data_IF_019199810016
#
_entry.id   IF_019199810016
#
_cell.length_a   1.000
_cell.length_b   1.000
_cell.length_c   1.000
_cell.angle_alpha   90.00
_cell.angle_beta   90.00
_cell.angle_gamma   90.00
#
_symmetry.space_group_name_H-M   'P 1'
#
loop_
_entity.id
_entity.type
_entity.pdbx_description
1 polymer ?
#
# COMPACT_ATOMS: atom_id res chain seq x y z
N UNK A 1 -23.96 -27.74 31.34
CA UNK A 1 -23.90 -27.84 32.66
C UNK A 1 -25.46 -27.77 33.54
N UNK A 2 -26.44 -28.92 34.05
CA UNK A 2 -27.77 -29.17 34.51
C UNK A 2 -27.96 -27.83 35.54
N UNK A 3 -29.12 -26.62 34.92
CA UNK A 3 -29.30 -25.20 36.03
C UNK A 3 -29.75 -25.86 37.07
N UNK A 4 -30.62 -26.83 37.23
CA UNK A 4 -30.70 -27.51 38.46
C UNK A 4 -29.84 -27.91 39.63
N UNK A 5 -28.74 -27.96 39.39
CA UNK A 5 -27.41 -28.64 39.98
C UNK A 5 -26.70 -27.44 39.95
N UNK A 6 -27.39 -25.96 39.51
CA UNK A 6 -26.39 -24.94 39.50
C UNK A 6 -27.01 -24.49 41.20
N UNK A 7 -28.55 -24.08 41.14
CA UNK A 7 -29.13 -23.75 41.86
C UNK A 7 -29.23 -24.48 42.84
N UNK A 8 -29.45 -25.76 43.28
CA UNK A 8 -28.79 -26.24 44.71
C UNK A 8 -26.92 -26.20 45.07
N UNK A 9 -26.08 -25.96 44.42
CA UNK A 9 -24.84 -25.27 44.62
C UNK A 9 -24.74 -23.91 45.26
N UNK A 10 -25.70 -23.03 44.49
CA UNK A 10 -26.03 -21.89 45.23
C UNK A 10 -26.77 -21.42 46.17
N UNK A 11 -27.59 -22.86 46.66
CA UNK A 11 -28.29 -22.78 47.70
C UNK A 11 -27.79 -23.46 48.56
N UNK A 12 -26.95 -23.96 48.51
CA UNK A 12 -25.98 -24.60 49.63
C UNK A 12 -24.50 -23.23 50.60
N UNK A 13 -23.98 -22.76 49.45
CA UNK A 13 -23.45 -21.67 49.62
C UNK A 13 -23.82 -21.31 50.53
N UNK A 14 -24.76 -20.39 50.48
CA UNK A 14 -25.38 -19.66 51.30
C UNK A 14 -25.92 -20.59 52.53
N UNK A 15 -26.47 -21.23 52.38
CA UNK A 15 -26.44 -22.19 53.99
C UNK A 15 -25.03 -22.33 54.85
N UNK A 16 -24.27 -22.58 54.18
CA UNK A 16 -22.43 -22.94 54.52
C UNK A 16 -22.36 -21.26 54.88
N UNK A 17 -22.49 -19.94 54.48
CA UNK A 17 -22.49 -19.19 54.85
C UNK A 17 -23.08 -18.54 56.35
N UNK A 18 -24.51 -18.50 56.34
CA UNK A 18 -25.44 -18.86 57.47
C UNK A 18 -25.12 -19.28 58.55
N UNK A 19 -24.43 -20.57 58.61
CA UNK A 19 -24.05 -21.92 59.41
C UNK A 19 -22.87 -21.54 60.23
N UNK A 20 -21.72 -20.21 59.68
CA UNK A 20 -20.51 -19.94 59.76
C UNK A 20 -19.51 -21.11 59.89
N UNK A 21 -20.24 -22.04 58.78
CA UNK A 21 -19.39 -23.31 58.28
C UNK A 21 -17.99 -23.25 57.77
N UNK A 22 -18.26 -21.59 56.96
CA UNK A 22 -17.03 -21.53 55.99
C UNK A 22 -16.45 -20.25 55.85
N UNK A 23 -15.83 -19.10 56.08
CA UNK A 23 -15.29 -17.91 56.26
C UNK A 23 -15.86 -17.15 55.00
N UNK A 24 -16.40 -16.07 55.15
CA UNK A 24 -17.37 -15.39 54.84
C UNK A 24 -16.70 -14.90 52.83
N UNK A 25 -15.15 -14.90 53.17
CA UNK A 25 -14.27 -14.62 52.44
C UNK A 25 -13.94 -15.29 51.04
N UNK A 26 -14.59 -16.87 51.64
CA UNK A 26 -14.90 -18.01 50.73
C UNK A 26 -15.96 -18.37 50.26
N UNK A 27 -16.58 -18.14 50.99
CA UNK A 27 -18.21 -17.96 50.26
C UNK A 27 -18.42 -16.97 49.13
N UNK A 28 -17.53 -15.94 49.30
CA UNK A 28 -17.82 -14.86 48.16
C UNK A 28 -17.21 -15.35 47.21
N UNK A 29 -15.76 -15.83 47.50
CA UNK A 29 -15.24 -16.38 46.05
C UNK A 29 -15.95 -17.44 45.26
N UNK A 30 -16.78 -18.33 45.73
CA UNK A 30 -17.31 -19.53 45.52
C UNK A 30 -18.63 -18.79 44.75
N UNK A 31 -19.52 -17.95 45.24
CA UNK A 31 -20.91 -17.42 44.67
C UNK A 31 -20.32 -16.67 43.36
N UNK A 32 -18.78 -15.66 43.61
CA UNK A 32 -18.60 -15.21 42.51
C UNK A 32 -18.35 -15.90 41.04
N UNK A 33 -17.92 -17.40 41.31
CA UNK A 33 -17.51 -18.04 40.44
C UNK A 33 -18.39 -18.47 39.86
N UNK A 34 -19.70 -19.40 40.41
CA UNK A 34 -20.34 -19.52 39.66
C UNK A 34 -21.69 -18.38 39.34
N UNK A 35 -21.17 -17.11 39.69
CA UNK A 35 -22.01 -16.07 38.94
C UNK A 35 -21.62 -15.91 37.86
N UNK A 36 -19.83 -15.56 37.70
CA UNK A 36 -19.11 -15.12 36.31
C UNK A 36 -19.71 -16.29 35.38
N UNK A 37 -19.86 -17.88 35.24
CA UNK A 37 -20.34 -18.35 34.27
C UNK A 37 -22.03 -17.86 33.77
N UNK A 38 -22.59 -17.36 34.25
CA UNK A 38 -23.85 -17.17 33.87
C UNK A 38 -23.59 -15.38 32.47
N UNK A 39 -22.74 -15.00 32.36
CA UNK A 39 -22.27 -13.90 31.50
C UNK A 39 -21.07 -14.11 31.14
N UNK A 40 -20.65 -15.48 30.52
CA UNK A 40 -19.49 -14.83 29.41
C UNK A 40 -19.79 -14.14 28.48
N UNK A 41 -20.16 -13.13 28.34
CA UNK A 41 -19.78 -12.02 27.56
C UNK A 41 -18.38 -11.80 26.50
N UNK A 42 -18.50 -12.97 25.38
CA UNK A 42 -17.53 -13.19 25.02
C UNK A 42 -16.36 -11.49 24.20
N UNK A 43 -15.82 -10.70 25.45
CA UNK A 43 -14.83 -10.05 25.05
C UNK A 43 -14.61 -10.09 24.03
N UNK A 44 -14.51 -10.12 22.76
CA UNK A 44 -13.53 -10.45 21.68
C UNK A 44 -12.85 -8.94 21.19
N UNK A 45 -11.93 -8.14 21.96
CA UNK A 45 -11.61 -6.61 21.26
C UNK A 45 -12.11 -5.54 21.96
N UNK A 46 -12.11 -5.51 22.64
CA UNK A 46 -13.21 -4.75 23.97
C UNK A 46 -14.20 -3.85 23.79
N UNK A 47 -15.11 -4.17 22.29
CA UNK A 47 -16.32 -4.10 22.44
C UNK A 47 -17.42 -5.10 22.88
N UNK A 48 -18.05 -4.43 23.43
CA UNK A 48 -19.61 -5.14 24.07
C UNK A 48 -20.37 -5.50 22.69
N UNK A 49 -20.57 -7.05 22.82
CA UNK A 49 -21.17 -7.91 21.74
C UNK A 49 -22.64 -7.79 22.00
N UNK A 50 -23.32 -7.27 23.20
CA UNK A 50 -24.80 -7.74 23.84
C UNK A 50 -25.15 -6.62 23.40
N UNK A 51 -24.83 -5.42 23.68
CA UNK A 51 -26.23 -4.44 22.69
C UNK A 51 -26.23 -4.84 21.24
N UNK A 52 -25.91 -5.40 20.51
CA UNK A 52 -26.48 -5.23 19.29
C UNK A 52 -27.47 -6.15 18.58
N UNK A 53 -28.38 -6.55 19.97
CA UNK A 53 -29.92 -7.15 19.35
C UNK A 53 -30.54 -5.97 18.91
N UNK A 54 -30.72 -5.28 19.77
CA UNK A 54 -31.91 -4.34 19.61
C UNK A 54 -31.38 -2.93 18.99
N UNK A 55 -30.36 -2.64 18.43
CA UNK A 55 -30.11 -1.62 17.86
C UNK A 55 -30.71 -1.05 16.42
N UNK A 56 -32.00 -0.72 16.45
CA UNK A 56 -31.98 0.10 15.10
C UNK A 56 -32.23 -0.29 13.80
N UNK A 57 -33.57 -1.48 13.14
CA UNK A 57 -33.81 -1.19 11.78
C UNK A 57 -33.21 0.31 11.65
N UNK A 58 -33.08 1.38 11.63
CA UNK A 58 -32.20 2.18 10.97
C UNK A 58 -30.84 2.56 10.71
N UNK A 59 -30.15 1.80 11.75
CA UNK A 59 -28.64 1.17 11.09
C UNK A 59 -28.65 0.66 10.23
N UNK A 60 -29.57 -0.70 9.77
CA UNK A 60 -29.51 -1.71 8.92
C UNK A 60 -30.00 -1.00 7.55
N UNK A 61 -31.34 -0.20 7.57
CA UNK A 61 -31.50 0.96 6.49
C UNK A 61 -30.52 1.62 6.18
N UNK A 62 -30.28 2.37 6.82
CA UNK A 62 -28.91 3.00 6.43
C UNK A 62 -27.66 2.43 5.87
N UNK A 63 -27.21 1.57 6.47
CA UNK A 63 -26.04 0.38 5.37
C UNK A 63 -26.68 0.12 4.15
N UNK A 64 -27.97 -0.40 4.36
CA UNK A 64 -28.11 -0.70 3.28
C UNK A 64 -28.41 0.42 1.64
N UNK A 65 -28.86 1.37 2.47
CA UNK A 65 -29.10 2.53 1.53
C UNK A 65 -27.70 3.01 0.80
N UNK A 66 -26.59 3.45 1.53
CA UNK A 66 -25.37 3.38 1.39
C UNK A 66 -24.75 2.45 0.85
N UNK A 67 -25.34 0.91 1.04
CA UNK A 67 -24.25 -0.12 0.23
C UNK A 67 -25.24 -0.15 -1.37
N UNK A 68 -26.02 0.26 -1.42
CA UNK A 68 -27.04 0.39 -2.28
C UNK A 68 -26.38 2.03 -3.19
N UNK A 69 -26.52 2.62 -2.99
CA UNK A 69 -26.57 4.04 -3.20
C UNK A 69 -24.42 4.00 -3.74
N UNK A 70 -23.77 3.74 -2.79
CA UNK A 70 -22.26 3.52 -3.54
C UNK A 70 -22.50 2.20 -4.65
N UNK A 71 -23.26 1.01 -4.81
CA UNK A 71 -23.70 0.60 -6.03
C UNK A 71 -23.93 0.85 -7.17
N UNK A 72 -24.94 2.01 -6.83
CA UNK A 72 -25.51 2.25 -7.96
C UNK A 72 -24.40 3.62 -8.55
N UNK A 73 -23.80 4.05 -8.36
CA UNK A 73 -22.18 5.02 -8.50
C UNK A 73 -21.75 4.17 -9.22
N UNK A 74 -20.95 3.15 -8.87
CA UNK A 74 -20.20 1.92 -9.19
C UNK A 74 -20.57 1.27 -10.33
N UNK A 75 -21.80 1.25 -10.61
CA UNK A 75 -22.30 0.20 -11.50
C UNK A 75 -22.46 1.30 -12.61
N UNK A 76 -22.73 2.74 -12.38
CA UNK A 76 -23.31 3.47 -13.29
C UNK A 76 -22.22 4.97 -13.62
N UNK A 77 -20.75 4.38 -13.03
CA UNK A 77 -20.36 5.29 -13.24
C UNK A 77 -19.37 6.05 -14.91
N UNK A 78 -19.44 5.15 -15.48
CA UNK A 78 -19.28 5.41 -16.98
C UNK A 78 -19.96 6.14 -17.62
N UNK A 79 -21.69 6.02 -17.05
CA UNK A 79 -22.51 6.81 -18.02
C UNK A 79 -22.46 8.26 -17.13
N UNK A 80 -22.01 8.53 -16.17
CA UNK A 80 -21.81 10.23 -15.74
C UNK A 80 -20.72 10.49 -16.89
N UNK A 81 -21.38 12.20 -16.32
CA UNK A 81 -20.09 13.24 -17.32
C UNK A 81 -18.85 13.58 -16.52
N UNK A 82 -17.70 13.80 -17.28
CA UNK A 82 -16.83 13.60 -16.91
C UNK A 82 -16.18 14.29 -15.68
N UNK A 83 -16.70 15.45 -15.82
CA UNK A 83 -16.93 16.32 -14.73
C UNK A 83 -17.43 15.57 -13.17
N UNK A 84 -18.47 15.04 -13.29
CA UNK A 84 -18.89 13.73 -12.03
C UNK A 84 -17.89 12.89 -11.92
N UNK A 85 -17.18 11.84 -13.19
CA UNK A 85 -16.43 11.32 -12.58
C UNK A 85 -15.01 11.90 -12.24
N UNK A 86 -14.48 12.88 -12.27
CA UNK A 86 -13.39 13.16 -11.99
C UNK A 86 -13.08 13.46 -10.07
N UNK A 87 -15.04 14.33 -9.95
CA UNK A 87 -15.26 14.78 -9.28
C UNK A 87 -15.36 13.44 -7.45
N UNK A 88 -15.62 12.54 -7.98
CA UNK A 88 -15.78 11.12 -7.27
C UNK A 88 -15.05 10.48 -6.94
N UNK A 89 -14.07 10.51 -8.36
CA UNK A 89 -12.53 9.77 -7.91
C UNK A 89 -11.54 10.97 -7.48
N UNK A 90 -11.91 11.89 -7.41
CA UNK A 90 -11.04 12.50 -6.41
C UNK A 90 -11.33 12.75 -5.13
N UNK A 91 -12.81 12.50 -4.28
CA UNK A 91 -13.31 12.35 -3.09
C UNK A 91 -12.80 11.55 -2.85
N UNK A 92 -13.07 10.21 -3.28
CA UNK A 92 -12.70 8.51 -3.57
C UNK A 92 -10.87 8.32 -2.96
N UNK A 93 -10.27 9.24 -3.48
CA UNK A 93 -8.63 9.56 -3.16
C UNK A 93 -8.63 10.26 -2.04
N UNK A 94 -9.38 11.36 -1.79
CA UNK A 94 -9.36 12.20 -0.80
C UNK A 94 -9.50 11.51 0.56
N UNK A 95 -10.47 10.70 0.56
CA UNK A 95 -11.07 9.74 1.66
C UNK A 95 -10.00 8.82 1.95
N UNK A 96 -9.39 8.54 1.16
CA UNK A 96 -8.15 7.22 1.26
C UNK A 96 -7.13 7.51 1.81
N UNK A 97 -6.35 8.89 1.47
CA UNK A 97 -5.49 9.62 1.70
C UNK A 97 -5.74 9.90 3.33
N UNK A 98 -6.94 10.53 3.66
CA UNK A 98 -7.37 11.40 4.84
C UNK A 98 -7.48 9.98 6.15
N UNK A 99 -8.16 9.10 5.82
CA UNK A 99 -8.34 7.77 6.19
C UNK A 99 -7.24 6.95 6.83
N UNK A 100 -6.20 6.75 5.82
CA UNK A 100 -4.69 6.42 5.95
C UNK A 100 -4.26 7.18 6.70
N UNK A 101 -4.32 8.33 6.93
CA UNK A 101 -3.47 9.58 7.71
C UNK A 101 -3.86 9.97 9.75
N UNK A 102 -5.08 9.34 9.35
CA UNK A 102 -5.82 9.36 10.45
C UNK A 102 -5.80 8.05 11.53
N UNK A 103 -5.68 6.49 10.42
CA UNK A 103 -5.45 5.64 11.56
C UNK A 103 -4.23 5.09 11.88
N UNK A 104 -2.91 6.12 10.92
CA UNK A 104 -1.94 5.90 11.20
C UNK A 104 -0.95 5.76 12.28
N UNK A 105 -1.23 6.50 13.65
CA UNK A 105 -1.16 6.07 14.81
C UNK A 105 -2.01 4.95 15.60
N UNK A 106 -2.78 4.27 15.29
CA UNK A 106 -3.50 3.33 15.76
C UNK A 106 -2.50 1.95 14.72
N UNK A 107 -2.17 2.11 13.62
CA UNK A 107 -1.58 1.02 12.22
C UNK A 107 -0.81 1.65 11.26
N UNK A 108 0.00 1.94 11.71
CA UNK A 108 1.24 2.38 10.52
C UNK A 108 1.36 1.62 8.55
N UNK A 109 0.84 -0.06 9.05
CA UNK A 109 0.62 -0.47 8.00
C UNK A 109 -0.38 -0.70 7.10
N UNK A 110 -1.57 -0.64 8.27
CA UNK A 110 -3.34 -0.39 7.07
C UNK A 110 -3.19 1.35 6.67
N UNK A 111 -2.41 2.46 7.41
CA UNK A 111 -2.71 3.53 6.67
C UNK A 111 -1.05 3.67 5.59
N UNK A 112 -0.33 2.66 5.23
CA UNK A 112 0.60 2.87 4.22
C UNK A 112 -0.30 1.51 3.03
N UNK A 113 -0.86 0.93 3.06
CA UNK A 113 -2.11 0.25 2.28
C UNK A 113 -3.05 0.75 1.56
N UNK A 114 -3.84 1.72 2.20
CA UNK A 114 -4.76 2.84 2.15
C UNK A 114 -3.84 3.82 1.27
N UNK A 115 -3.31 4.36 1.77
CA UNK A 115 -2.19 5.58 1.07
C UNK A 115 -1.61 4.95 -0.65
N UNK A 116 -1.15 3.75 -0.38
CA UNK A 116 -0.95 3.03 -1.86
C UNK A 116 -2.09 2.89 -2.62
N UNK A 117 -3.49 2.39 -1.83
CA UNK A 117 -4.31 2.25 -2.65
C UNK A 117 -5.02 3.36 -3.23
N UNK A 118 -4.86 4.63 -2.49
CA UNK A 118 -5.07 5.90 -3.33
C UNK A 118 -3.85 6.28 -4.23
N UNK A 119 -2.63 6.49 -4.17
CA UNK A 119 -1.61 6.25 -5.25
C UNK A 119 -2.41 5.70 -6.42
N UNK A 120 -2.48 4.45 -6.98
CA UNK A 120 -2.80 3.48 -7.10
C UNK A 120 -4.00 4.32 -8.10
N UNK A 121 -4.78 4.46 -7.44
CA UNK A 121 -6.31 5.07 -7.74
C UNK A 121 -5.93 6.08 -8.54
N UNK A 122 -5.00 7.71 -8.43
CA UNK A 122 -5.04 8.47 -8.38
C UNK A 122 -4.08 7.97 -10.10
N UNK A 123 -3.12 7.43 -10.53
CA UNK A 123 -1.98 7.41 -11.55
C UNK A 123 -2.94 6.47 -12.51
N UNK A 124 -3.64 5.75 -12.50
CA UNK A 124 -4.49 4.88 -13.09
C UNK A 124 -5.95 5.62 -13.76
N UNK A 125 -6.63 6.14 -12.90
CA UNK A 125 -7.60 6.93 -13.25
C UNK A 125 -7.49 8.11 -14.13
N UNK A 126 -6.49 8.95 -14.25
CA UNK A 126 -6.07 10.16 -15.04
C UNK A 126 -5.89 9.54 -16.58
N UNK A 127 -4.66 8.77 -16.96
CA UNK A 127 -4.98 8.18 -17.79
C UNK A 127 -6.38 7.60 -18.51
N UNK A 128 -7.32 6.89 -17.81
CA UNK A 128 -8.25 6.04 -18.44
C UNK A 128 -9.51 7.41 -18.90
N UNK A 129 -9.75 8.80 -17.97
CA UNK A 129 -10.24 9.65 -18.28
C UNK A 129 -9.86 10.11 -19.83
N UNK A 130 -8.60 10.67 -19.94
CA UNK A 130 -7.98 11.03 -21.47
C UNK A 130 -7.73 9.97 -22.88
N UNK A 131 -8.43 8.62 -22.25
CA UNK A 131 -9.01 7.75 -23.39
C UNK A 131 -10.11 8.17 -23.88
N UNK A 132 -10.84 8.59 -23.19
CA UNK A 132 -12.39 8.98 -23.88
C UNK A 132 -12.18 10.90 -24.29
N UNK A 133 -11.02 11.67 -24.41
CA UNK A 133 -10.81 12.46 -24.95
C UNK A 133 -10.16 12.50 -25.93
N UNK A 134 -11.01 13.46 -27.21
CA UNK A 134 -10.14 13.38 -28.65
C UNK A 134 -9.41 14.36 -28.95
N UNK A 135 -8.20 13.74 -29.64
CA UNK A 135 -6.66 14.65 -29.73
C UNK A 135 -5.38 14.14 -29.51
N UNK A 136 -4.30 14.39 -29.68
CA UNK A 136 -3.08 14.15 -28.63
C UNK A 136 -2.64 14.29 -27.40
N UNK A 137 -3.52 13.07 -27.23
CA UNK A 137 -3.52 13.22 -25.70
C UNK A 137 -2.04 12.55 -24.56
N UNK A 138 -1.11 12.68 -25.75
CA UNK A 138 0.21 12.04 -24.85
C UNK A 138 1.15 13.31 -23.85
N UNK A 139 1.03 14.32 -24.42
CA UNK A 139 1.91 15.38 -23.64
C UNK A 139 0.97 15.61 -22.59
N UNK A 140 -0.75 15.78 -22.63
CA UNK A 140 -1.42 15.99 -20.98
C UNK A 140 -0.89 14.37 -20.13
N UNK A 141 -0.91 13.42 -20.40
CA UNK A 141 -1.06 12.33 -20.49
C UNK A 141 0.76 11.95 -19.34
N UNK A 142 1.57 12.41 -19.90
CA UNK A 142 2.95 12.62 -19.69
C UNK A 142 2.70 14.30 -17.90
N UNK A 143 2.50 15.07 -18.61
CA UNK A 143 2.16 16.30 -17.84
C UNK A 143 1.35 15.72 -16.27
N UNK A 144 0.42 15.00 -16.38
CA UNK A 144 -0.62 14.14 -15.22
C UNK A 144 0.48 13.26 -14.42
N UNK A 145 1.03 12.61 -15.03
CA UNK A 145 1.80 11.71 -14.44
C UNK A 145 3.26 12.43 -13.46
N UNK A 146 3.81 13.17 -14.29
CA UNK A 146 5.05 14.03 -13.94
C UNK A 146 4.40 14.65 -12.46
N UNK A 147 2.57 15.36 -12.69
CA UNK A 147 2.05 15.80 -11.36
C UNK A 147 1.80 14.49 -10.07
N UNK A 148 1.25 13.72 -10.56
CA UNK A 148 1.14 12.23 -9.98
C UNK A 148 2.69 12.04 -9.09
N UNK A 149 4.10 11.57 -9.88
CA UNK A 149 5.26 11.57 -9.18
C UNK A 149 5.84 12.41 -8.27
N UNK A 150 5.50 13.77 -8.56
CA UNK A 150 5.87 14.97 -7.53
C UNK A 150 5.19 15.11 -6.31
N UNK A 151 3.58 15.06 -6.49
CA UNK A 151 3.25 14.51 -5.18
C UNK A 151 3.21 13.35 -4.38
N UNK A 152 3.53 12.14 -5.08
CA UNK A 152 3.80 10.82 -4.83
C UNK A 152 5.52 11.59 -3.48
N UNK A 153 6.07 11.89 -4.42
CA UNK A 153 7.05 12.38 -3.64
C UNK A 153 7.32 13.58 -2.79
N UNK A 154 6.33 14.24 -2.70
CA UNK A 154 6.21 14.91 -1.68
C UNK A 154 5.38 14.48 -0.43
N UNK A 155 4.30 13.62 -0.70
CA UNK A 155 3.99 12.55 0.42
C UNK A 155 4.99 12.15 0.97
N UNK A 156 5.90 11.05 0.22
CA UNK A 156 6.46 10.03 0.91
C UNK A 156 7.25 11.14 1.72
N UNK A 157 7.93 12.14 1.11
CA UNK A 157 9.27 13.30 1.89
C UNK A 157 8.47 13.37 3.24
N UNK A 158 7.24 13.91 3.67
CA UNK A 158 6.46 14.50 4.75
C UNK A 158 6.43 13.50 5.34
N UNK A 159 6.26 12.47 5.17
CA UNK A 159 5.85 10.80 6.34
C UNK A 159 6.70 9.91 6.37
N UNK A 160 7.69 10.61 5.79
CA UNK A 160 8.91 9.45 5.64
C UNK A 160 9.15 8.40 5.38
N UNK A 161 8.59 7.98 4.44
CA UNK A 161 8.37 6.93 3.59
C UNK A 161 9.19 6.34 2.30
N UNK A 162 9.78 5.43 2.83
CA UNK A 162 11.15 5.23 1.58
C UNK A 162 10.41 4.55 0.47
N UNK A 163 9.43 3.21 0.51
CA UNK A 163 8.73 3.04 -0.41
C UNK A 163 8.13 3.97 -1.58
N UNK A 164 7.53 5.16 -0.94
CA UNK A 164 6.78 6.02 -1.53
C UNK A 164 7.89 6.81 -2.27
N UNK A 165 9.25 7.65 -1.95
CA UNK A 165 9.87 8.07 -2.44
C UNK A 165 10.54 7.00 -3.86
N UNK A 166 10.32 6.02 -3.58
CA UNK A 166 11.14 4.98 -4.41
C UNK A 166 10.40 4.88 -5.33
N UNK A 167 8.88 4.52 -5.29
CA UNK A 167 7.65 4.70 -6.45
C UNK A 167 7.88 5.98 -6.89
N UNK A 168 7.68 7.03 -6.54
CA UNK A 168 7.94 7.90 -7.87
C UNK A 168 9.29 8.18 -8.45
N UNK A 169 10.44 7.83 -7.75
CA UNK A 169 11.47 7.47 -9.25
C UNK A 169 11.16 6.96 -9.59
N UNK A 170 10.98 5.53 -9.49
CA UNK A 170 10.66 4.85 -10.73
C UNK A 170 9.71 5.23 -11.89
N UNK A 171 8.23 6.24 -11.51
CA UNK A 171 7.55 6.89 -12.43
C UNK A 171 7.95 8.03 -13.29
N UNK A 172 9.28 8.89 -12.50
CA UNK A 172 9.96 9.53 -13.01
C UNK A 172 10.79 8.98 -14.22
N UNK A 173 11.24 7.66 -14.05
CA UNK A 173 12.57 6.91 -14.88
C UNK A 173 11.08 6.53 -16.27
N UNK A 174 9.78 6.40 -15.89
CA UNK A 174 8.79 5.84 -16.80
C UNK A 174 8.60 6.69 -17.70
N UNK A 175 8.27 7.80 -16.76
CA UNK A 175 8.05 9.37 -17.62
C UNK A 175 9.29 9.67 -19.09
N UNK A 176 10.49 9.62 -18.63
CA UNK A 176 11.50 10.30 -18.85
C UNK A 176 12.09 9.46 -19.97
N UNK A 177 11.63 7.78 -20.08
CA UNK A 177 11.20 6.44 -21.14
C UNK A 177 10.52 6.56 -21.84
N UNK A 178 9.49 6.88 -22.23
CA UNK A 178 8.13 6.95 -22.69
C UNK A 178 8.54 8.84 -23.37
N UNK A 179 9.46 10.04 -22.95
CA UNK A 179 9.11 10.90 -23.55
C UNK A 179 10.52 10.73 -24.60
N UNK A 180 11.48 9.64 -24.10
CA UNK A 180 12.67 9.79 -24.82
C UNK A 180 12.55 9.22 -26.45
N UNK A 181 11.45 7.81 -26.18
CA UNK A 181 11.10 7.03 -27.62
C UNK A 181 9.71 7.91 -28.38
N UNK A 182 9.31 8.86 -27.80
CA UNK A 182 8.30 10.13 -28.53
C UNK A 182 9.32 11.21 -29.24
N UNK A 183 10.16 11.16 -29.06
CA UNK A 183 11.23 12.31 -29.24
C UNK A 183 12.46 11.49 -30.13
N UNK A 184 12.46 10.58 -30.49
CA UNK A 184 13.26 9.64 -31.38
C UNK A 184 12.47 8.36 -31.60
N UNK A 185 11.75 8.02 -32.47
CA UNK A 185 10.78 7.08 -32.65
C UNK A 185 12.06 6.23 -33.57
N UNK A 186 12.23 5.00 -33.15
CA UNK A 186 13.04 4.03 -33.67
C UNK A 186 14.32 4.03 -33.48
N UNK A 187 14.78 4.56 -32.08
CA UNK A 187 16.28 4.43 -31.52
C UNK A 187 16.78 3.28 -31.64
N UNK A 188 18.10 2.85 -32.28
CA UNK A 188 18.91 1.83 -31.28
C UNK A 188 18.99 1.45 -30.38
N UNK A 189 19.17 -0.03 -29.56
CA UNK A 189 18.60 -0.33 -29.08
C UNK A 189 20.43 0.03 -27.84
N UNK A 190 21.39 -0.07 -28.37
CA UNK A 190 22.65 0.80 -27.70
C UNK A 190 22.46 2.09 -27.45
N UNK A 191 21.59 2.80 -28.14
CA UNK A 191 21.74 4.27 -27.83
C UNK A 191 20.86 4.62 -26.69
N UNK A 192 19.64 3.50 -26.86
CA UNK A 192 18.84 4.18 -25.64
C UNK A 192 19.19 3.38 -24.30
N UNK A 193 20.09 1.70 -24.31
CA UNK A 193 20.82 1.62 -23.49
C UNK A 193 22.10 2.85 -22.61
N UNK A 194 22.51 3.30 -23.32
CA UNK A 194 23.57 4.65 -23.26
C UNK A 194 22.31 5.46 -22.66
N UNK A 195 21.33 5.96 -22.98
CA UNK A 195 21.00 6.48 -22.07
C UNK A 195 20.70 6.61 -20.91
N UNK A 196 20.73 5.53 -20.34
CA UNK A 196 19.98 5.04 -18.78
C UNK A 196 21.45 4.89 -18.04
N UNK A 197 22.83 4.51 -18.79
CA UNK A 197 23.49 4.41 -17.69
C UNK A 197 24.27 5.60 -16.90
N UNK A 198 24.01 6.83 -17.78
CA UNK A 198 24.28 8.38 -16.44
C UNK A 198 23.41 8.57 -16.14
N UNK A 199 22.10 7.93 -15.99
CA UNK A 199 20.99 8.39 -15.11
C UNK A 199 21.59 7.58 -13.47
N UNK A 200 21.14 6.04 -14.29
CA UNK A 200 21.73 5.79 -12.94
C UNK A 200 23.09 5.37 -11.98
N UNK A 201 23.98 6.13 -13.04
CA UNK A 201 25.48 6.63 -11.74
C UNK A 201 24.53 8.01 -11.05
N UNK A 202 24.24 9.08 -11.75
CA UNK A 202 23.86 10.13 -11.31
C UNK A 202 22.75 10.03 -9.79
N UNK A 203 22.08 8.40 -9.93
CA UNK A 203 21.10 8.39 -9.16
C UNK A 203 22.33 7.83 -8.19
N UNK A 204 22.88 6.94 -8.05
CA UNK A 204 23.70 5.94 -7.43
C UNK A 204 24.81 7.14 -6.08
N UNK A 205 25.26 8.17 -7.28
CA UNK A 205 25.79 9.49 -6.49
C UNK A 205 25.25 10.19 -5.58
N UNK A 206 24.37 10.97 -6.42
CA UNK A 206 23.15 11.48 -5.47
C UNK A 206 22.61 10.65 -3.79
N UNK A 207 22.82 9.43 -4.16
CA UNK A 207 22.21 8.84 -2.93
C UNK A 207 23.20 8.88 -2.07
N UNK A 208 24.53 8.69 -2.45
CA UNK A 208 26.16 8.75 -1.45
C UNK A 208 25.75 9.80 -0.87
N UNK A 209 25.82 10.66 -1.51
CA UNK A 209 25.94 12.57 -1.13
C UNK A 209 24.62 12.94 -0.06
N UNK A 210 23.32 12.35 -0.52
CA UNK A 210 22.82 12.86 0.26
C UNK A 210 22.66 11.69 1.63
N UNK A 211 22.88 10.89 1.72
CA UNK A 211 23.14 9.31 3.16
C UNK A 211 23.55 10.55 4.07
N UNK A 212 24.60 11.48 3.91
CA UNK A 212 24.82 12.01 4.78
C UNK A 212 23.79 12.96 5.87
N UNK A 213 22.62 13.63 4.69
CA UNK A 213 21.66 15.06 5.29
C UNK A 213 20.35 13.67 5.92
N UNK A 214 19.58 12.99 4.76
CA UNK A 214 18.32 12.18 4.70
C UNK A 214 19.14 10.73 4.22
N UNK A 215 18.92 9.78 5.38
CA UNK A 215 19.26 8.53 5.23
C UNK A 215 17.90 7.71 4.40
N UNK A 216 16.77 8.50 4.34
CA UNK A 216 16.14 7.52 3.83
C UNK A 216 16.02 7.76 2.69
N UNK A 217 16.09 9.32 2.13
CA UNK A 217 16.38 9.65 0.70
C UNK A 217 17.03 9.00 0.03
N UNK A 218 18.56 8.91 0.79
CA UNK A 218 19.62 8.49 -0.01
C UNK A 218 19.35 6.91 0.15
N UNK A 219 18.83 5.91 0.79
CA UNK A 219 18.52 4.30 0.14
C UNK A 219 17.80 3.95 -0.92
N UNK A 220 16.57 5.37 -0.99
CA UNK A 220 15.41 5.89 -2.06
C UNK A 220 16.52 5.71 -3.50
N UNK A 221 17.37 7.03 -3.74
CA UNK A 221 18.44 6.79 -4.16
C UNK A 221 18.92 6.11 -4.74
N UNK A 222 19.60 5.10 -3.88
CA UNK A 222 20.42 4.06 -3.93
C UNK A 222 19.51 2.87 -4.93
N UNK A 223 18.21 2.58 -4.76
CA UNK A 223 17.58 1.62 -5.05
C UNK A 223 16.94 1.47 -6.20
N UNK A 224 16.36 3.10 -6.47
CA UNK A 224 16.67 3.36 -8.00
C UNK A 224 17.34 3.40 -8.61
N UNK A 225 18.62 4.14 -8.52
CA UNK A 225 19.67 3.90 -9.16
C UNK A 225 20.04 2.60 -9.59
N UNK A 226 20.09 1.46 -8.93
CA UNK A 226 20.11 -0.03 -9.38
C UNK A 226 19.23 -0.29 -10.29
N UNK A 227 17.79 0.02 -9.78
CA UNK A 227 16.54 -0.26 -10.86
C UNK A 227 16.78 0.19 -12.61
N UNK A 228 17.29 1.66 -12.01
CA UNK A 228 17.41 2.61 -13.26
C UNK A 228 18.41 1.74 -14.24
N UNK A 229 19.47 0.76 -13.86
CA UNK A 229 20.23 0.81 -14.81
C UNK A 229 19.66 -0.95 -15.91
N UNK A 230 18.54 -1.06 -15.07
CA UNK A 230 17.59 -2.43 -15.67
C UNK A 230 16.78 -2.14 -16.27
N UNK A 231 15.81 -0.65 -16.46
CA UNK A 231 14.99 -0.07 -16.88
C UNK A 231 14.71 -0.37 -18.58
N UNK A 232 15.63 0.05 -19.31
CA UNK A 232 16.01 -0.33 -20.70
C UNK A 232 15.42 -1.87 -20.92
N UNK A 233 15.84 -2.76 -20.00
CA UNK A 233 15.27 -4.54 -20.54
C UNK A 233 13.93 -4.47 -20.30
N UNK A 234 13.36 -3.84 -18.72
CA UNK A 234 11.77 -3.93 -18.41
C UNK A 234 10.88 -3.01 -19.58
N UNK A 235 11.44 -2.02 -20.19
CA UNK A 235 10.91 -1.56 -21.41
C UNK A 235 10.89 -2.16 -22.61
N UNK A 236 11.86 -2.88 -22.86
CA UNK A 236 11.40 -3.79 -23.97
C UNK A 236 10.56 -5.24 -24.38
N UNK A 237 10.72 -5.52 -22.85
CA UNK A 237 9.99 -6.57 -22.34
C UNK A 237 8.61 -6.30 -22.60
N UNK A 238 8.35 -4.74 -22.32
CA UNK A 238 6.85 -4.40 -21.75
C UNK A 238 6.01 -3.88 -23.54
N UNK A 239 7.18 -2.95 -23.76
CA UNK A 239 6.71 -2.24 -24.77
C UNK A 239 6.55 -3.35 -26.51
N UNK A 240 7.06 -3.91 -26.86
CA UNK A 240 7.49 -5.12 -27.94
C UNK A 240 8.34 -4.09 -28.36
N UNK A 241 9.32 -4.91 -29.12
CA UNK A 241 10.02 -4.01 -30.12
C UNK A 241 10.20 -4.70 -31.25
N UNK A 242 10.79 -4.57 -32.69
CA UNK A 242 11.28 -5.49 -33.60
C UNK A 242 12.58 -6.28 -33.05
N UNK A 243 12.61 -7.40 -33.49
CA UNK A 243 13.16 -8.78 -33.42
C UNK A 243 14.80 -8.00 -33.10
N UNK A 244 15.11 -7.59 -33.98
CA UNK A 244 16.59 -7.02 -34.35
C UNK A 244 16.92 -5.97 -32.78
N UNK A 245 15.50 -5.08 -32.68
CA UNK A 245 16.07 -4.51 -31.00
C UNK A 245 15.76 -4.81 -29.87
N UNK A 246 14.81 -6.14 -30.08
CA UNK A 246 14.59 -7.81 -29.06
C UNK A 246 15.75 -8.14 -28.44
N UNK A 247 16.66 -9.00 -29.58
CA UNK A 247 17.98 -9.20 -29.47
C UNK A 247 18.95 -8.41 -29.04
N UNK A 248 19.25 -7.41 -29.32
CA UNK A 248 19.89 -6.52 -29.20
C UNK A 248 20.04 -6.20 -27.59
N UNK A 249 19.01 -6.08 -27.02
CA UNK A 249 18.75 -5.36 -25.54
C UNK A 249 19.13 -6.76 -24.69
N UNK A 250 18.68 -7.95 -25.02
CA UNK A 250 19.00 -9.24 -24.58
C UNK A 250 20.15 -9.57 -24.43
N UNK A 251 21.08 -9.45 -25.28
CA UNK A 251 22.75 -9.85 -25.81
C UNK A 251 23.22 -8.40 -24.15
N UNK A 252 22.88 -7.11 -24.05
CA UNK A 252 23.29 -6.69 -23.18
C UNK A 252 22.80 -6.68 -21.84
N UNK A 253 21.77 -7.48 -21.75
CA UNK A 253 21.49 -7.88 -20.42
C UNK A 253 21.85 -9.06 -20.17
N UNK A 254 22.34 -9.69 -20.66
CA UNK A 254 23.28 -11.27 -20.45
C UNK A 254 24.56 -10.41 -20.36
N UNK A 255 25.19 -9.58 -21.08
CA UNK A 255 26.60 -9.18 -20.72
C UNK A 255 26.34 -8.42 -19.24
N UNK A 256 25.63 -7.47 -18.57
CA UNK A 256 25.22 -7.16 -17.39
C UNK A 256 25.18 -8.35 -16.53
N UNK A 257 24.10 -9.18 -16.65
CA UNK A 257 24.55 -10.27 -15.80
C UNK A 257 25.80 -10.82 -15.31
N UNK A 258 26.82 -10.89 -16.41
CA UNK A 258 27.81 -11.62 -16.05
C UNK A 258 28.33 -10.80 -15.55
N UNK A 259 28.64 -10.12 -16.39
CA UNK A 259 29.46 -8.88 -15.20
C UNK A 259 29.25 -8.60 -13.86
N UNK A 260 27.77 -8.75 -13.21
CA UNK A 260 27.18 -8.31 -12.17
C UNK A 260 27.54 -9.82 -11.28
N UNK A 261 27.58 -10.74 -11.71
CA UNK A 261 27.98 -12.26 -10.94
C UNK A 261 29.51 -12.10 -11.10
N UNK A 262 30.20 -11.22 -11.76
CA UNK A 262 31.51 -11.53 -11.60
C UNK A 262 32.11 -10.21 -10.31
N UNK A 263 31.27 -9.07 -10.29
CA UNK A 263 31.50 -8.22 -9.18
C UNK A 263 30.95 -8.81 -7.72
N UNK A 264 30.32 -9.80 -8.14
CA UNK A 264 29.18 -10.51 -6.86
C UNK A 264 30.32 -11.63 -6.20
N UNK A 265 30.91 -12.13 -7.19
CA UNK A 265 32.42 -12.89 -6.67
C UNK A 265 33.46 -12.44 -6.29
N UNK A 266 33.58 -11.30 -6.79
CA UNK A 266 34.40 -10.49 -6.61
C UNK A 266 34.91 -10.30 -4.97
N UNK A 267 33.64 -9.49 -4.80
CA UNK A 267 33.06 -8.64 -3.47
C UNK A 267 32.41 -9.46 -2.50
N UNK A 268 32.57 -11.17 -2.46
CA UNK A 268 32.07 -12.21 -2.43
C UNK A 268 32.60 -12.18 -0.84
N UNK A 269 33.35 -12.30 0.03
CA UNK A 269 34.52 -11.86 0.82
C UNK A 269 33.84 -10.93 2.43
N UNK A 270 33.33 -9.66 1.35
CA UNK A 270 32.59 -8.20 2.07
C UNK A 270 31.56 -8.72 2.26
N UNK A 271 30.75 -9.19 1.16
CA UNK A 271 29.10 -9.28 1.71
C UNK A 271 28.85 -10.53 2.49
N UNK A 272 29.56 -12.19 2.15
CA UNK A 272 29.39 -12.79 3.34
C UNK A 272 29.26 -12.53 4.95
N UNK A 273 30.76 -11.78 5.32
CA UNK A 273 30.64 -11.36 6.42
C UNK A 273 29.40 -10.39 7.16
N UNK A 274 28.35 -10.00 6.14
CA UNK A 274 27.79 -8.98 6.20
C UNK A 274 26.01 -10.05 6.55
N UNK A 275 26.49 -10.76 6.01
CA UNK A 275 24.63 -12.18 5.70
C UNK A 275 25.31 -13.00 7.31
N UNK A 276 26.34 -13.51 7.52
CA UNK A 276 26.80 -14.36 8.89
C UNK A 276 26.93 -13.54 9.77
#
# INVERSE_FOLDING_TARGET
MNEQKRQWITEEIEHWEKSNLLPDKYCRFLMNLYKEDSVQDKKWLGLSINNWACSRFFYWTAAFFLISLFGSIFLNFNSFGISLQIGISLFFIVCLYGTGIYIRKRSDSAARLLCLLATLTLVLFGPYLFSFMEGDVFLFNLIYLLGCCVFVLLVGWFFHWIWFQYAAWIGFSIIYGRFLLWLKPGISAGIFEMAWIPASLIFIWLGWIIHSVNRIGARSFWWAGITLFFIPELYTAAAGGTEDWRLGITMIFLIKMVLATIILYGYRKKWIEWIA
#
